data_IF_453843199218
#
_entry.id   IF_453843199218
#
_cell.length_a   1.000
_cell.length_b   1.000
_cell.length_c   1.000
_cell.angle_alpha   90.00
_cell.angle_beta   90.00
_cell.angle_gamma   90.00
#
_symmetry.space_group_name_H-M   'P 1'
#
loop_
_entity.id
_entity.type
_entity.pdbx_description
1 polymer ?
#
# COMPACT_ATOMS: atom_id res chain seq x y z
N UNK A 1 -63.00 -24.10 -13.10
CA UNK A 1 -61.96 -24.82 -12.94
C UNK A 1 -60.89 -23.76 -12.31
N UNK A 2 -60.21 -24.17 -11.12
CA UNK A 2 -59.60 -23.17 -10.34
C UNK A 2 -58.29 -23.42 -10.07
N UNK A 3 -57.13 -22.34 -11.04
CA UNK A 3 -55.94 -22.25 -10.78
C UNK A 3 -55.58 -22.48 -9.66
N UNK A 4 -54.22 -23.12 -8.67
CA UNK A 4 -53.87 -22.61 -7.43
C UNK A 4 -52.87 -21.88 -7.69
N UNK A 5 -52.39 -20.60 -7.17
CA UNK A 5 -51.11 -19.64 -7.66
C UNK A 5 -50.41 -20.43 -6.35
N UNK A 6 -49.65 -20.98 -6.16
CA UNK A 6 -48.49 -21.26 -5.47
C UNK A 6 -47.09 -20.35 -4.60
N UNK A 7 -47.36 -19.88 -3.83
CA UNK A 7 -46.37 -18.90 -2.43
C UNK A 7 -45.21 -20.11 -2.60
N UNK A 8 -44.82 -19.37 -3.85
CA UNK A 8 -43.09 -20.03 -3.44
C UNK A 8 -41.92 -18.90 -2.32
N UNK A 9 -41.59 -19.15 -1.09
CA UNK A 9 -41.36 -18.83 -0.08
C UNK A 9 -40.23 -17.83 -0.03
N UNK A 10 -39.78 -16.76 0.47
CA UNK A 10 -38.93 -15.73 0.50
C UNK A 10 -37.78 -16.00 1.61
N UNK A 11 -36.97 -17.45 2.28
CA UNK A 11 -36.29 -17.60 2.92
C UNK A 11 -35.45 -18.02 2.44
N UNK A 12 -34.80 -17.56 1.73
CA UNK A 12 -33.42 -18.52 0.69
C UNK A 12 -32.16 -17.03 1.37
N UNK A 13 -32.72 -15.74 1.38
CA UNK A 13 -32.15 -14.54 1.60
C UNK A 13 -31.66 -14.41 2.73
N UNK A 14 -32.16 -14.60 3.96
CA UNK A 14 -31.65 -14.55 5.67
C UNK A 14 -30.35 -15.17 6.04
N UNK A 15 -30.74 -16.22 5.12
CA UNK A 15 -29.70 -17.62 6.01
C UNK A 15 -28.13 -17.28 5.70
N UNK A 16 -27.92 -16.72 4.25
CA UNK A 16 -26.59 -16.65 3.93
C UNK A 16 -26.18 -15.22 4.25
N UNK A 17 -26.77 -14.36 4.58
CA UNK A 17 -25.48 -13.18 5.38
C UNK A 17 -25.38 -13.53 6.93
N UNK A 18 -26.50 -14.04 7.12
CA UNK A 18 -26.42 -14.65 8.79
C UNK A 18 -24.88 -15.41 8.96
N UNK A 19 -25.13 -16.54 7.96
CA UNK A 19 -23.59 -17.43 7.63
C UNK A 19 -22.30 -17.16 7.51
N UNK A 20 -22.13 -16.03 6.54
CA UNK A 20 -20.89 -14.91 6.42
C UNK A 20 -20.62 -14.39 7.97
N UNK A 21 -21.49 -13.72 8.17
CA UNK A 21 -21.69 -13.25 9.41
C UNK A 21 -20.53 -14.04 10.57
N UNK A 22 -20.84 -15.51 10.67
CA UNK A 22 -20.69 -16.45 11.68
C UNK A 22 -19.74 -16.77 11.38
N UNK A 23 -19.26 -17.12 9.98
CA UNK A 23 -17.98 -17.61 9.41
C UNK A 23 -16.74 -16.46 9.96
N UNK A 24 -16.88 -15.24 9.86
CA UNK A 24 -16.01 -14.52 10.27
C UNK A 24 -15.32 -13.95 11.51
N UNK A 25 -16.34 -14.26 12.11
CA UNK A 25 -16.20 -14.22 13.92
C UNK A 25 -16.22 -15.53 14.42
N UNK A 26 -15.59 -15.79 15.47
CA UNK A 26 -15.63 -16.82 16.72
C UNK A 26 -15.43 -16.11 18.05
N UNK A 27 -16.09 -16.16 18.78
CA UNK A 27 -16.00 -15.23 20.41
C UNK A 27 -15.49 -13.69 20.22
N UNK A 28 -15.95 -13.68 19.57
CA UNK A 28 -15.85 -11.79 19.06
C UNK A 28 -14.76 -11.72 18.69
N UNK A 29 -13.15 -12.77 17.89
CA UNK A 29 -12.38 -12.02 16.93
C UNK A 29 -12.83 -12.41 15.48
N UNK A 30 -12.32 -11.99 15.07
CA UNK A 30 -12.24 -12.04 13.16
C UNK A 30 -10.73 -13.49 13.10
N UNK A 31 -11.28 -13.97 12.25
CA UNK A 31 -10.49 -15.23 11.50
C UNK A 31 -9.76 -14.76 10.58
N UNK A 32 -8.10 -14.34 10.71
CA UNK A 32 -7.20 -13.96 10.05
C UNK A 32 -5.93 -15.27 9.58
N UNK A 33 -6.03 -16.37 10.26
CA UNK A 33 -5.45 -17.24 10.46
C UNK A 33 -5.71 -18.86 9.26
N UNK A 34 -6.79 -18.73 8.78
CA UNK A 34 -7.43 -19.38 7.82
C UNK A 34 -6.80 -18.74 6.25
N UNK A 35 -5.91 -20.07 6.09
CA UNK A 35 -5.95 -19.23 4.80
C UNK A 35 -7.27 -19.03 3.67
N UNK A 36 -7.03 -18.13 3.10
CA UNK A 36 -7.83 -17.28 1.91
C UNK A 36 -7.59 -18.03 0.70
N UNK A 37 -8.20 -18.54 -0.28
CA UNK A 37 -7.58 -18.86 -1.73
C UNK A 37 -7.98 -18.03 -2.47
N UNK A 38 -7.15 -17.06 -3.20
CA UNK A 38 -7.28 -16.11 -4.21
C UNK A 38 -6.79 -16.36 -5.74
N UNK A 39 -6.46 -18.07 -5.72
CA UNK A 39 -6.20 -18.13 -6.76
C UNK A 39 -7.35 -18.82 -7.49
N UNK A 40 -7.49 -18.16 -9.16
CA UNK A 40 -8.71 -18.38 -9.96
C UNK A 40 -9.69 -16.52 -9.55
N UNK A 41 -9.52 -15.80 -9.15
CA UNK A 41 -10.05 -14.67 -8.98
C UNK A 41 -9.15 -13.17 -10.02
N UNK A 42 -8.20 -13.43 -10.66
CA UNK A 42 -7.74 -12.74 -11.61
C UNK A 42 -6.95 -11.65 -10.63
N UNK A 43 -5.96 -12.12 -9.36
CA UNK A 43 -4.98 -11.86 -8.54
C UNK A 43 -4.61 -11.34 -9.04
N UNK A 44 -3.74 -10.02 -8.86
CA UNK A 44 -2.26 -10.09 -9.63
C UNK A 44 -1.12 -10.46 -8.28
N UNK A 45 -1.54 -10.56 -7.41
CA UNK A 45 -0.47 -10.97 -6.49
C UNK A 45 -0.33 -12.93 -6.14
N UNK A 46 -1.29 -13.38 -7.24
CA UNK A 46 -1.33 -14.78 -6.68
C UNK A 46 -1.67 -15.54 -8.22
N UNK A 47 -2.07 -15.03 -9.08
CA UNK A 47 -2.61 -15.23 -10.42
C UNK A 47 -1.49 -15.03 -11.58
N UNK A 48 -1.65 -14.10 -11.63
CA UNK A 48 -0.33 -13.25 -12.46
C UNK A 48 1.24 -13.43 -11.94
N UNK A 49 1.19 -13.90 -11.02
CA UNK A 49 2.74 -14.49 -10.16
C UNK A 49 2.71 -16.08 -10.84
N UNK A 50 1.59 -16.58 -10.91
CA UNK A 50 2.36 -17.81 -11.62
C UNK A 50 1.89 -17.78 -12.95
N UNK A 51 1.74 -16.72 -13.66
CA UNK A 51 1.59 -16.52 -15.08
C UNK A 51 2.91 -16.26 -15.54
N UNK A 52 3.63 -15.43 -14.66
CA UNK A 52 4.66 -14.34 -15.11
C UNK A 52 6.13 -15.00 -14.92
N UNK A 53 5.97 -16.28 -13.78
CA UNK A 53 7.12 -17.18 -13.77
C UNK A 53 6.95 -18.24 -14.13
N UNK A 54 5.57 -18.80 -14.96
CA UNK A 54 5.53 -19.54 -16.08
C UNK A 54 5.79 -20.91 -14.97
N UNK A 55 4.84 -20.57 -13.69
CA UNK A 55 4.70 -21.78 -12.61
C UNK A 55 3.42 -21.92 -12.63
N UNK A 56 3.21 -23.70 -12.34
CA UNK A 56 1.75 -23.96 -12.07
C UNK A 56 0.96 -23.86 -10.38
N UNK A 57 2.17 -23.57 -9.46
CA UNK A 57 2.04 -23.50 -8.14
C UNK A 57 2.89 -22.90 -7.40
N UNK A 58 2.00 -21.74 -6.19
CA UNK A 58 2.58 -21.49 -5.15
C UNK A 58 2.41 -21.46 -4.41
N UNK A 59 3.07 -21.08 -3.33
CA UNK A 59 3.04 -21.15 -1.74
C UNK A 59 2.54 -20.14 -1.05
N UNK A 60 2.76 -19.04 -1.37
CA UNK A 60 2.89 -17.73 -1.32
C UNK A 60 3.10 -16.31 -2.24
N UNK A 61 2.04 -15.55 -2.66
CA UNK A 61 2.49 -14.52 -3.43
C UNK A 61 2.55 -13.37 -2.51
N UNK A 62 3.67 -12.74 -2.26
CA UNK A 62 4.05 -11.22 -1.04
C UNK A 62 4.54 -10.54 -1.63
N UNK A 63 5.06 -10.16 -3.18
CA UNK A 63 5.12 -9.30 -3.65
C UNK A 63 4.41 -7.99 -3.48
N UNK A 64 3.14 -8.11 -4.07
CA UNK A 64 2.30 -7.00 -3.90
C UNK A 64 0.98 -6.62 -2.92
N UNK A 65 1.52 -5.03 -2.65
CA UNK A 65 0.42 -4.48 -1.26
C UNK A 65 -0.62 -4.30 -1.70
N UNK A 66 -1.48 -5.86 -1.58
CA UNK A 66 -2.40 -6.16 -0.91
C UNK A 66 -2.93 -6.98 -0.04
N UNK A 67 -3.87 -7.28 1.18
CA UNK A 67 -4.01 -8.20 1.85
C UNK A 67 -4.81 -9.54 1.35
N UNK A 68 -4.53 -10.70 2.18
CA UNK A 68 -5.29 -11.84 1.92
C UNK A 68 -6.13 -12.35 2.52
N UNK A 69 -6.68 -11.37 3.42
CA UNK A 69 -7.89 -11.90 4.20
C UNK A 69 -8.88 -11.68 4.08
N UNK A 70 -10.19 -12.43 4.35
CA UNK A 70 -11.51 -12.20 4.36
C UNK A 70 -11.50 -9.90 4.46
N UNK A 71 -12.44 -9.93 3.76
CA UNK A 71 -12.89 -8.38 4.08
C UNK A 71 -13.62 -7.85 5.31
N UNK A 72 -13.64 -7.20 5.70
CA UNK A 72 -14.56 -6.58 7.06
C UNK A 72 -15.79 -6.97 6.85
N UNK A 73 -16.84 -7.79 7.58
CA UNK A 73 -18.47 -8.14 7.04
C UNK A 73 -19.30 -7.50 7.44
N UNK A 74 -18.95 -5.82 7.63
CA UNK A 74 -19.70 -4.81 7.31
C UNK A 74 -19.62 -4.08 6.07
N UNK A 75 -18.56 -4.34 5.97
CA UNK A 75 -18.63 -4.01 3.76
C UNK A 75 -19.18 -5.04 3.52
N UNK A 76 -19.01 -6.63 3.20
CA UNK A 76 -19.33 -7.62 2.41
C UNK A 76 -21.29 -7.13 2.43
N UNK A 77 -21.73 -7.06 3.64
CA UNK A 77 -22.87 -6.80 4.16
C UNK A 77 -23.58 -5.67 3.03
N UNK A 78 -22.98 -4.54 3.43
CA UNK A 78 -23.07 -3.12 2.50
C UNK A 78 -23.32 -3.43 1.24
N UNK A 79 -22.45 -4.13 0.36
CA UNK A 79 -21.86 -4.31 -0.88
C UNK A 79 -23.55 -5.38 -1.46
N UNK A 80 -23.50 -6.39 -0.72
CA UNK A 80 -24.55 -7.45 -0.88
C UNK A 80 -26.43 -6.67 -0.96
N UNK A 81 -26.09 -5.78 0.13
CA UNK A 81 -27.61 -4.88 0.11
C UNK A 81 -27.31 -3.91 -0.88
N UNK A 82 -26.49 -3.04 -1.16
CA UNK A 82 -26.73 -2.26 -2.61
C UNK A 82 -26.66 -3.21 -4.03
N UNK A 83 -25.95 -4.52 -4.24
CA UNK A 83 -26.42 -5.34 -5.43
C UNK A 83 -28.21 -5.72 -5.84
N UNK A 84 -28.92 -5.50 -4.52
CA UNK A 84 -30.20 -6.04 -4.74
C UNK A 84 -31.09 -5.03 -5.77
N UNK A 85 -30.06 -3.67 -5.78
CA UNK A 85 -30.96 -2.65 -6.73
C UNK A 85 -29.75 -2.63 -8.07
N UNK A 86 -30.72 -3.56 -8.87
CA UNK A 86 -30.16 -3.52 -10.23
C UNK A 86 -29.62 -2.23 -11.51
N UNK A 87 -29.75 -1.21 -10.75
CA UNK A 87 -29.99 -0.19 -11.75
C UNK A 87 -28.36 0.76 -11.06
N UNK A 88 -27.54 1.20 -12.40
CA UNK A 88 -26.41 1.42 -12.05
C UNK A 88 -26.03 2.65 -12.76
N UNK A 89 -26.71 3.80 -12.71
CA UNK A 89 -26.83 4.94 -13.95
C UNK A 89 -25.55 5.71 -12.61
N UNK A 90 -25.66 7.07 -13.01
CA UNK A 90 -24.64 8.35 -12.39
C UNK A 90 -25.14 8.11 -11.25
N UNK A 91 -23.66 8.34 -10.07
CA UNK A 91 -24.08 8.62 -9.22
C UNK A 91 -23.43 9.96 -8.51
N UNK A 92 -23.88 10.58 -7.72
CA UNK A 92 -23.72 11.50 -6.91
C UNK A 92 -23.26 11.27 -5.67
N UNK A 93 -22.25 12.46 -5.20
CA UNK A 93 -21.82 11.74 -3.43
C UNK A 93 -22.29 12.10 -2.61
N UNK A 94 -22.79 11.18 -2.10
CA UNK A 94 -24.07 11.44 -0.44
C UNK A 94 -22.72 12.15 0.37
N UNK A 95 -23.57 12.99 1.09
CA UNK A 95 -22.58 13.73 2.13
C UNK A 95 -22.36 13.02 3.33
N UNK A 96 -23.31 11.61 3.25
CA UNK A 96 -22.61 11.07 4.83
C UNK A 96 -21.54 9.99 4.31
N UNK A 97 -20.94 10.11 3.06
CA UNK A 97 -19.80 9.36 2.67
C UNK A 97 -18.59 10.13 3.09
N UNK A 98 -18.49 12.16 2.71
CA UNK A 98 -17.58 12.68 3.00
C UNK A 98 -17.84 13.14 4.53
N UNK A 99 -19.05 12.97 5.28
CA UNK A 99 -18.98 13.12 6.88
C UNK A 99 -18.19 11.93 7.59
N UNK A 100 -18.42 10.70 7.00
CA UNK A 100 -17.61 9.60 7.13
C UNK A 100 -16.26 9.44 7.72
N UNK A 101 -15.49 10.24 6.20
CA UNK A 101 -14.22 10.31 6.08
C UNK A 101 -13.34 11.24 7.11
N UNK A 102 -14.47 12.18 7.81
CA UNK A 102 -13.89 13.79 8.25
C UNK A 102 -14.56 12.90 9.51
N UNK A 103 -15.43 12.40 10.35
CA UNK A 103 -14.99 11.33 11.09
C UNK A 103 -14.38 10.51 11.35
N UNK A 104 -14.01 9.75 10.51
CA UNK A 104 -12.91 8.81 11.05
C UNK A 104 -11.54 9.23 11.08
N UNK A 105 -11.27 10.24 10.32
CA UNK A 105 -9.78 10.54 10.03
C UNK A 105 -9.81 11.99 11.57
N UNK A 106 -10.38 12.79 11.93
CA UNK A 106 -10.77 13.39 13.19
C UNK A 106 -10.54 12.42 14.53
N UNK A 107 -11.60 11.35 14.34
CA UNK A 107 -11.29 10.42 15.38
C UNK A 107 -10.21 9.94 15.67
N UNK A 108 -9.07 9.10 14.45
CA UNK A 108 -8.35 8.49 14.57
C UNK A 108 -7.58 9.09 14.54
N UNK A 109 -6.97 10.30 14.01
CA UNK A 109 -5.78 11.30 13.68
C UNK A 109 -5.77 12.79 14.28
N UNK A 110 -7.08 13.06 14.91
CA UNK A 110 -6.79 14.77 14.98
C UNK A 110 -7.19 15.83 14.19
N UNK A 111 -7.08 15.02 12.64
CA UNK A 111 -6.90 15.90 11.20
C UNK A 111 -8.44 16.27 11.20
N UNK A 112 -8.42 17.83 11.12
CA UNK A 112 -9.81 18.47 10.73
C UNK A 112 -10.05 18.70 9.24
N UNK A 113 -10.76 18.20 8.58
CA UNK A 113 -10.89 18.32 7.29
C UNK A 113 -11.99 18.81 6.93
N UNK A 114 -11.67 19.77 5.79
CA UNK A 114 -13.10 20.75 5.44
C UNK A 114 -13.63 20.09 4.05
N UNK A 115 -14.76 19.15 4.19
CA UNK A 115 -15.52 18.46 3.46
C UNK A 115 -15.47 19.08 1.89
N UNK A 116 -15.70 20.62 1.90
CA UNK A 116 -15.29 21.45 0.59
C UNK A 116 -14.00 21.44 -0.28
N UNK A 117 -13.51 21.06 0.78
CA UNK A 117 -11.40 21.25 0.42
C UNK A 117 -11.11 19.85 0.45
N UNK A 118 -12.40 18.78 0.38
CA UNK A 118 -11.96 17.47 0.10
C UNK A 118 -12.51 16.83 -1.81
N UNK A 119 -11.70 15.91 -2.13
CA UNK A 119 -11.67 15.65 -3.63
C UNK A 119 -11.39 14.27 -3.70
N UNK A 120 -12.79 13.52 -4.48
CA UNK A 120 -12.62 12.21 -4.42
C UNK A 120 -11.89 11.56 -5.96
N UNK A 121 -10.94 10.84 -5.75
CA UNK A 121 -10.56 9.88 -6.83
C UNK A 121 -10.57 8.38 -6.66
N UNK A 122 -9.92 7.97 -8.22
CA UNK A 122 -10.31 6.56 -8.37
C UNK A 122 -9.31 5.45 -7.45
N UNK A 123 -8.28 6.14 -7.08
CA UNK A 123 -6.78 5.83 -6.45
C UNK A 123 -6.05 7.14 -5.77
N UNK A 124 -5.44 6.37 -4.91
CA UNK A 124 -4.09 7.85 -4.60
C UNK A 124 -3.67 8.09 -5.63
N UNK A 125 -3.19 6.82 -6.63
CA UNK A 125 -1.95 7.20 -8.11
C UNK A 125 -2.70 8.06 -8.87
N UNK A 126 -4.02 8.31 -8.89
CA UNK A 126 -4.99 9.34 -10.57
C UNK A 126 -5.05 10.52 -9.47
N UNK A 127 -5.02 10.40 -7.76
CA UNK A 127 -5.01 11.73 -7.49
C UNK A 127 -3.72 12.41 -7.45
N UNK A 128 -2.66 11.67 -7.04
CA UNK A 128 -1.06 12.16 -7.01
C UNK A 128 -0.73 12.64 -8.45
N UNK A 129 -1.12 12.02 -10.05
CA UNK A 129 -1.33 11.98 -11.48
C UNK A 129 -1.47 13.86 -11.21
N UNK A 130 -3.00 13.81 -10.66
CA UNK A 130 -3.65 15.29 -10.84
C UNK A 130 -2.81 16.06 -10.31
N UNK A 131 -2.16 15.93 -9.03
CA UNK A 131 -1.37 17.03 -8.53
C UNK A 131 -0.14 17.59 -9.23
N UNK A 132 0.53 16.41 -9.60
CA UNK A 132 1.67 16.23 -10.54
C UNK A 132 1.59 17.26 -12.11
N UNK A 133 -0.06 17.03 -12.61
CA UNK A 133 -0.16 17.63 -13.71
C UNK A 133 -0.45 19.39 -13.32
N UNK A 134 -0.62 19.51 -11.95
CA UNK A 134 -0.94 21.40 -11.26
C UNK A 134 0.31 21.74 -10.99
N UNK A 135 1.15 20.81 -10.30
CA UNK A 135 2.43 21.79 -9.99
C UNK A 135 3.85 21.47 -10.92
N UNK A 136 3.59 20.55 -11.51
CA UNK A 136 5.06 20.49 -12.42
C UNK A 136 5.00 20.29 -13.73
N UNK A 137 5.26 20.95 -14.49
CA UNK A 137 5.22 21.11 -16.12
C UNK A 137 6.34 20.07 -16.37
N UNK A 138 5.55 19.36 -17.68
CA UNK A 138 6.47 18.62 -18.69
C UNK A 138 8.19 18.60 -18.70
N UNK A 139 8.72 17.57 -18.15
CA UNK A 139 10.27 17.85 -18.14
C UNK A 139 10.76 18.33 -16.81
N UNK A 140 10.37 18.76 -16.02
CA UNK A 140 10.69 19.34 -14.55
C UNK A 140 10.68 17.90 -13.91
N UNK A 141 11.54 17.95 -12.71
CA UNK A 141 11.55 16.80 -11.94
C UNK A 141 11.10 17.02 -10.33
N UNK A 142 10.98 15.69 -9.51
CA UNK A 142 9.93 15.52 -8.70
C UNK A 142 10.57 15.17 -7.17
N UNK A 143 10.80 15.34 -6.52
CA UNK A 143 11.96 14.98 -5.51
C UNK A 143 11.34 13.53 -4.65
N UNK A 144 12.08 12.79 -4.68
CA UNK A 144 11.60 11.42 -3.86
C UNK A 144 12.54 10.88 -2.70
N UNK A 145 12.31 11.02 -1.56
CA UNK A 145 13.40 9.99 -0.69
C UNK A 145 13.27 8.62 -1.07
N UNK A 146 14.44 7.91 -1.50
CA UNK A 146 14.46 6.88 -1.74
C UNK A 146 15.23 5.79 -0.91
N UNK A 147 15.20 4.19 -0.68
CA UNK A 147 14.22 3.48 -1.62
C UNK A 147 12.94 3.94 -1.20
N UNK A 148 11.75 4.02 -2.25
CA UNK A 148 10.49 4.71 -2.19
C UNK A 148 9.59 4.00 -3.05
N UNK A 149 8.46 3.87 -3.15
CA UNK A 149 7.00 2.78 -3.68
C UNK A 149 7.56 3.48 -5.30
N UNK A 150 7.90 2.01 -5.50
CA UNK A 150 8.08 1.74 -7.63
C UNK A 150 6.82 2.33 -8.54
N UNK A 151 6.00 2.30 -7.56
CA UNK A 151 4.85 2.99 -8.58
C UNK A 151 4.93 4.41 -8.60
N UNK A 152 5.29 5.12 -7.87
CA UNK A 152 5.39 6.67 -8.28
C UNK A 152 6.51 6.78 -9.68
N UNK A 153 7.32 5.90 -9.89
CA UNK A 153 7.76 6.41 -11.05
C UNK A 153 7.47 5.95 -12.42
N UNK A 154 6.30 5.63 -12.35
CA UNK A 154 4.71 5.30 -13.19
C UNK A 154 4.41 6.58 -13.57
N UNK A 155 3.92 7.08 -12.39
CA UNK A 155 3.17 7.71 -12.55
C UNK A 155 3.92 9.47 -12.99
N UNK A 156 5.59 9.14 -12.48
CA UNK A 156 6.50 10.25 -13.27
C UNK A 156 6.56 10.11 -14.39
N UNK A 157 6.64 9.20 -14.99
CA UNK A 157 6.92 8.53 -16.86
C UNK A 157 5.12 9.06 -17.58
N UNK A 158 4.15 8.57 -16.83
CA UNK A 158 2.75 9.12 -17.22
C UNK A 158 2.59 10.68 -17.66
N UNK A 159 3.25 11.52 -16.36
CA UNK A 159 3.45 12.78 -16.84
C UNK A 159 4.43 13.50 -17.30
N UNK A 160 5.45 13.15 -17.95
CA UNK A 160 6.80 13.15 -18.56
C UNK A 160 7.87 14.33 -17.08
N UNK A 161 7.80 13.82 -16.24
CA UNK A 161 8.19 14.35 -15.38
C UNK A 161 9.58 13.37 -15.08
N UNK A 162 10.56 13.63 -14.45
CA UNK A 162 11.96 13.04 -14.12
C UNK A 162 12.14 13.04 -12.39
N UNK A 163 12.47 11.74 -11.70
CA UNK A 163 12.93 11.62 -10.51
C UNK A 163 13.75 12.33 -10.14
N UNK A 164 14.09 13.01 -9.24
CA UNK A 164 14.95 13.33 -8.20
C UNK A 164 15.45 12.89 -6.69
N UNK A 165 16.06 12.20 -7.05
CA UNK A 165 16.39 10.95 -5.78
C UNK A 165 17.40 11.29 -5.13
N UNK A 166 16.84 11.47 -3.72
CA UNK A 166 17.84 11.88 -2.12
C UNK A 166 17.53 10.61 -1.51
N UNK A 167 18.85 9.38 -1.49
CA UNK A 167 19.34 8.43 -0.72
C UNK A 167 19.04 8.55 0.31
N UNK A 168 18.38 8.18 1.24
CA UNK A 168 18.17 7.97 3.05
C UNK A 168 19.34 7.50 2.96
N UNK A 169 19.77 7.77 4.76
CA UNK A 169 20.84 6.44 5.14
C UNK A 169 20.62 5.74 5.80
N UNK A 170 21.05 4.31 6.26
CA UNK A 170 20.70 3.46 6.95
C UNK A 170 21.50 3.55 8.18
N UNK A 171 20.81 3.80 9.71
CA UNK A 171 22.34 3.36 10.38
C UNK A 171 20.43 2.97 12.19
N UNK A 172 21.72 1.65 12.77
CA UNK A 172 20.93 0.97 13.84
C UNK A 172 19.10 0.29 13.60
N UNK A 173 19.34 -0.03 12.18
CA UNK A 173 18.24 -0.54 11.98
C UNK A 173 17.08 0.05 11.13
N UNK A 174 17.18 1.22 11.36
CA UNK A 174 16.36 2.16 10.48
C UNK A 174 16.61 3.19 9.23
N UNK A 175 15.71 3.20 8.57
CA UNK A 175 16.53 4.36 7.52
C UNK A 175 15.69 6.49 7.87
N UNK A 176 16.68 6.31 7.52
CA UNK A 176 16.77 8.63 7.75
C UNK A 176 16.89 9.07 6.41
N UNK A 177 16.08 10.35 6.71
CA UNK A 177 16.55 11.15 5.69
C UNK A 177 18.04 11.82 5.77
N UNK A 178 18.52 11.76 4.66
CA UNK A 178 20.07 12.99 4.31
C UNK A 178 19.33 14.52 4.13
N UNK A 179 19.18 15.36 5.22
CA UNK A 179 18.46 16.55 5.25
C UNK A 179 19.46 17.39 4.34
N UNK A 180 21.00 17.50 4.29
CA UNK A 180 21.30 17.79 3.40
C UNK A 180 21.82 17.37 1.90
N UNK A 181 21.39 16.21 1.81
CA UNK A 181 21.30 15.94 0.62
C UNK A 181 19.59 16.06 -0.01
N UNK A 182 19.07 15.91 0.53
CA UNK A 182 16.96 16.32 0.22
C UNK A 182 17.31 17.66 -0.26
N UNK A 183 17.90 18.33 0.67
CA UNK A 183 17.96 20.09 0.38
C UNK A 183 18.93 20.25 -0.97
N UNK A 184 20.14 19.36 -1.21
CA UNK A 184 20.76 19.96 -1.92
C UNK A 184 20.43 19.47 -3.48
N UNK A 185 19.78 18.71 -3.57
CA UNK A 185 19.14 18.30 -4.67
C UNK A 185 17.71 18.71 -5.35
N UNK A 186 17.18 19.46 -4.15
CA UNK A 186 16.20 20.80 -4.69
C UNK A 186 17.15 21.96 -5.63
N UNK A 187 16.44 21.72 -7.20
CA UNK A 187 16.66 23.14 -8.04
C UNK A 187 16.05 23.84 -8.40
N UNK A 188 15.91 24.84 -9.64
CA UNK A 188 14.96 25.29 -10.01
C UNK A 188 13.85 24.64 -10.84
N UNK A 189 14.25 23.78 -11.16
CA UNK A 189 13.12 22.91 -11.79
C UNK A 189 12.56 21.39 -11.03
N UNK A 190 12.87 21.25 -9.75
CA UNK A 190 12.03 20.67 -8.79
C UNK A 190 11.08 21.19 -8.03
N UNK A 191 9.84 20.60 -8.85
CA UNK A 191 8.69 21.45 -8.58
C UNK A 191 7.62 20.59 -7.51
N UNK A 192 7.86 19.53 -7.28
CA UNK A 192 7.29 18.62 -6.17
C UNK A 192 7.85 18.22 -5.09
N UNK A 193 7.14 16.84 -3.68
CA UNK A 193 7.81 16.28 -2.92
C UNK A 193 7.05 15.10 -2.92
N UNK A 194 7.07 14.25 -3.54
CA UNK A 194 6.46 12.66 -2.73
C UNK A 194 6.54 12.40 -1.59
N UNK A 195 6.43 12.30 -0.66
CA UNK A 195 6.11 12.18 0.67
C UNK A 195 5.38 10.84 0.70
N UNK A 196 6.09 9.91 0.80
CA UNK A 196 5.15 8.24 1.29
C UNK A 196 5.31 8.12 3.15
N UNK A 197 4.00 8.45 3.53
CA UNK A 197 4.18 8.28 5.29
C UNK A 197 2.81 7.53 5.41
N UNK A 198 2.90 6.53 6.27
CA UNK A 198 4.13 5.38 6.61
C UNK A 198 5.00 5.56 5.01
N UNK A 199 6.38 5.48 5.35
CA UNK A 199 7.32 5.06 4.49
C UNK A 199 7.15 3.26 3.64
N UNK A 200 7.09 3.10 2.14
CA UNK A 200 6.99 1.91 1.54
C UNK A 200 8.15 2.48 0.56
N UNK A 201 9.47 1.08 0.68
CA UNK A 201 9.40 0.23 1.20
C UNK A 201 9.83 -0.79 2.94
N UNK A 202 10.26 0.76 3.29
CA UNK A 202 11.41 0.62 4.36
C UNK A 202 10.77 0.32 5.70
N UNK A 203 8.96 1.12 5.77
CA UNK A 203 8.40 1.06 7.08
C UNK A 203 8.38 1.70 8.14
N UNK A 204 9.37 2.91 7.33
CA UNK A 204 9.29 4.14 8.61
C UNK A 204 8.16 4.93 8.73
N UNK A 205 7.96 5.21 10.16
CA UNK A 205 7.20 6.17 10.44
C UNK A 205 7.75 7.28 10.63
N UNK A 206 7.88 8.68 10.02
CA UNK A 206 8.14 9.96 10.02
C UNK A 206 8.21 10.71 11.47
N UNK A 207 8.70 11.19 12.17
CA UNK A 207 8.23 12.08 13.62
C UNK A 207 8.08 13.04 13.32
N UNK A 208 7.81 13.88 14.06
CA UNK A 208 7.30 15.65 13.89
C UNK A 208 7.92 16.45 13.58
N UNK A 209 9.17 16.33 14.05
CA UNK A 209 10.48 16.78 13.47
C UNK A 209 11.10 16.49 12.24
N UNK A 210 11.11 15.04 11.26
CA UNK A 210 11.53 14.94 10.45
C UNK A 210 10.64 15.29 9.29
N UNK A 211 9.15 15.31 9.36
CA UNK A 211 8.20 16.15 8.56
C UNK A 211 8.40 17.49 8.63
N UNK A 212 8.53 18.06 9.83
CA UNK A 212 8.26 19.67 9.84
C UNK A 212 9.41 19.83 9.07
N UNK A 213 10.96 19.47 9.02
CA UNK A 213 12.06 19.72 8.73
C UNK A 213 12.06 19.61 7.04
N UNK A 214 11.36 18.34 6.83
CA UNK A 214 10.84 18.26 5.17
C UNK A 214 9.97 18.94 5.20
N UNK A 215 8.83 19.58 5.43
CA UNK A 215 8.01 20.79 4.90
C UNK A 215 8.80 22.11 5.06
N UNK A 216 9.75 22.72 5.92
CA UNK A 216 10.58 23.74 5.79
C UNK A 216 11.06 23.81 5.15
N UNK A 217 11.68 22.56 4.27
CA UNK A 217 12.90 23.01 3.40
C UNK A 217 11.62 23.03 1.64
N UNK A 218 10.73 22.39 1.74
CA UNK A 218 9.71 22.26 0.76
C UNK A 218 9.40 23.48 0.68
N UNK A 219 8.98 24.08 1.23
CA UNK A 219 8.23 25.55 1.66
C UNK A 219 9.40 26.96 0.93
N UNK A 220 10.35 26.69 1.69
CA UNK A 220 11.49 27.65 1.78
C UNK A 220 11.83 27.38 0.09
N UNK A 221 12.07 26.80 -0.55
CA UNK A 221 11.92 26.14 -1.70
C UNK A 221 11.04 26.33 -2.92
N UNK A 222 9.98 26.32 -2.52
CA UNK A 222 8.90 26.81 -3.39
C UNK A 222 8.71 25.20 -3.97
N UNK A 223 8.39 24.01 -3.17
CA UNK A 223 8.43 22.41 -3.77
C UNK A 223 7.04 22.56 -3.11
N UNK A 224 6.15 21.62 -3.97
CA UNK A 224 4.72 21.34 -3.21
C UNK A 224 4.74 20.05 -2.69
N UNK A 225 4.45 20.18 -1.41
CA UNK A 225 4.24 18.32 -0.80
C UNK A 225 2.98 17.69 -0.91
N UNK A 226 3.16 16.78 -1.89
CA UNK A 226 2.33 15.58 -2.01
C UNK A 226 2.40 14.26 -1.03
N UNK A 227 1.63 14.37 -0.24
CA UNK A 227 1.81 13.01 1.41
C UNK A 227 0.74 12.07 0.73
N UNK A 228 1.42 11.18 0.28
CA UNK A 228 0.87 9.84 0.37
C UNK A 228 0.75 9.24 1.63
N UNK A 229 -0.17 9.37 2.23
CA UNK A 229 -0.89 8.76 3.72
C UNK A 229 -1.78 7.72 3.35
N UNK A 230 -1.39 6.37 2.51
CA UNK A 230 -2.47 5.42 2.35
C UNK A 230 -1.87 4.03 3.38
N UNK A 231 -1.00 4.51 3.78
CA UNK A 231 -0.56 3.26 4.71
C UNK A 231 -0.75 3.46 6.44
N UNK A 232 -1.43 4.84 6.35
CA UNK A 232 -1.39 5.51 7.87
C UNK A 232 -2.20 4.31 8.98
N UNK A 233 -3.03 3.54 8.73
CA UNK A 233 -3.39 2.60 9.67
C UNK A 233 -2.83 1.53 10.27
N UNK A 234 -1.55 1.35 9.35
CA UNK A 234 -1.03 0.42 9.87
C UNK A 234 0.43 0.86 11.04
N UNK A 235 -0.27 1.03 12.17
CA UNK A 235 0.99 1.79 12.98
C UNK A 235 1.44 0.17 13.92
N UNK A 236 2.60 0.45 13.86
CA UNK A 236 3.18 -1.22 14.52
C UNK A 236 3.21 -0.77 16.49
N UNK A 237 2.89 -1.59 16.72
CA UNK A 237 2.67 -1.86 18.40
C UNK A 237 3.41 -0.73 19.25
N UNK A 238 3.39 0.36 19.27
CA UNK A 238 4.18 1.16 20.39
C UNK A 238 4.65 2.58 19.43
N UNK A 239 4.04 2.37 18.40
CA UNK A 239 4.28 3.60 17.15
C UNK A 239 2.99 4.16 16.97
N UNK A 240 3.39 5.12 16.39
CA UNK A 240 2.10 6.53 16.48
C UNK A 240 2.66 7.08 14.88
N UNK A 241 1.34 7.07 14.01
CA UNK A 241 1.71 7.72 12.67
C UNK A 241 1.14 9.04 12.86
N UNK A 242 2.04 10.01 12.52
CA UNK A 242 1.62 11.46 12.58
C UNK A 242 1.16 12.33 11.42
N UNK A 243 0.14 12.39 10.80
CA UNK A 243 -0.43 13.28 9.85
C UNK A 243 0.52 14.30 9.09
N UNK A 244 0.80 14.32 8.05
CA UNK A 244 1.52 15.86 7.58
C UNK A 244 0.17 16.95 8.28
N UNK A 245 -0.92 16.89 8.02
CA UNK A 245 -1.87 18.00 7.56
C UNK A 245 -1.74 18.45 9.23
N UNK A 246 -1.36 17.26 10.48
CA UNK A 246 -1.40 18.08 11.69
C UNK A 246 0.09 18.84 12.20
N UNK A 247 0.94 19.22 11.27
CA UNK A 247 2.14 19.83 12.01
C UNK A 247 1.66 21.21 12.22
N UNK A 248 2.35 21.56 13.60
CA UNK A 248 1.81 23.43 13.88
C UNK A 248 2.06 24.72 12.73
N UNK A 249 2.93 24.04 12.15
CA UNK A 249 3.12 25.43 11.58
C UNK A 249 2.37 25.03 9.61
N UNK A 250 0.92 26.14 10.20
CA UNK A 250 0.27 26.35 9.35
C UNK A 250 0.46 26.48 7.53
N UNK A 251 1.88 27.00 7.33
CA UNK A 251 2.00 27.61 5.67
C UNK A 251 2.84 26.65 5.31
N UNK A 252 3.60 25.44 6.17
CA UNK A 252 4.19 23.92 5.81
C UNK A 252 2.63 23.70 5.15
N UNK A 253 1.70 23.17 6.30
CA UNK A 253 0.69 22.51 5.79
C UNK A 253 -0.53 23.27 4.42
N UNK A 254 -0.28 24.39 4.39
CA UNK A 254 -1.12 24.98 3.48
C UNK A 254 -0.30 24.55 1.84
N UNK A 255 1.42 24.34 2.25
CA UNK A 255 2.16 23.98 0.79
C UNK A 255 2.10 22.86 0.54
N UNK A 256 0.98 22.00 1.14
CA UNK A 256 0.84 20.78 0.91
C UNK A 256 -0.73 20.10 0.27
N UNK A 257 -0.78 18.76 0.03
CA UNK A 257 -1.90 18.05 -0.36
C UNK A 257 -1.48 16.81 0.12
N UNK A 258 -2.69 16.16 1.03
CA UNK A 258 -2.90 14.86 1.56
C UNK A 258 -3.71 13.98 0.44
N UNK A 259 -2.95 13.04 0.31
CA UNK A 259 -3.90 11.62 -0.84
C UNK A 259 -4.27 10.59 0.65
N UNK A 260 -5.17 10.10 0.77
CA UNK A 260 -5.85 8.44 1.75
C UNK A 260 -6.62 7.93 0.94
N UNK A 261 -6.95 6.94 1.32
CA UNK A 261 -8.22 5.51 1.01
C UNK A 261 -8.46 4.59 1.69
N UNK A 262 -9.10 3.82 1.76
CA UNK A 262 -9.68 3.11 2.34
C UNK A 262 -9.00 1.13 2.15
N UNK A 263 -8.50 1.71 0.69
CA UNK A 263 -7.55 0.84 -0.49
C UNK A 263 -6.60 -0.59 0.66
N UNK A 264 -6.17 0.28 0.89
CA UNK A 264 -4.79 -0.81 2.02
C UNK A 264 -5.61 -0.91 3.63
N UNK A 265 -6.10 -0.71 4.38
CA UNK A 265 -6.90 -0.84 5.44
C UNK A 265 -7.71 -1.66 5.01
N UNK A 266 -8.47 -1.86 4.29
CA UNK A 266 -9.31 -2.59 4.48
C UNK A 266 -9.56 -3.52 3.14
N UNK A 267 -8.17 -3.85 2.63
CA UNK A 267 -8.26 -4.76 1.39
C UNK A 267 -9.12 -4.35 -0.02
N UNK A 268 -9.26 -3.15 -0.49
CA UNK A 268 -10.32 -2.66 -1.16
C UNK A 268 -9.85 -1.86 -2.57
N UNK A 269 -8.29 -1.98 -2.79
CA UNK A 269 -7.78 -1.65 -4.00
C UNK A 269 -8.26 -2.06 -5.28
N UNK A 270 -9.03 -2.93 -5.23
CA UNK A 270 -10.00 -3.14 -6.76
C UNK A 270 -11.00 -2.33 -6.70
N UNK A 271 -11.63 -1.61 -5.65
CA UNK A 271 -13.04 -1.12 -5.38
C UNK A 271 -12.62 0.59 -5.81
N UNK A 272 -11.50 0.62 -5.99
CA UNK A 272 -11.02 2.31 -6.92
C UNK A 272 -11.58 3.87 -6.30
N UNK A 273 -11.62 3.70 -5.45
CA UNK A 273 -12.26 4.94 -4.71
C UNK A 273 -11.15 5.53 -3.40
N UNK A 274 -10.50 6.51 -3.52
CA UNK A 274 -9.66 7.16 -2.49
C UNK A 274 -10.18 8.89 -2.65
N UNK A 275 -9.17 9.72 -2.03
CA UNK A 275 -9.69 11.01 -1.60
C UNK A 275 -8.20 11.63 -1.21
N UNK A 276 -8.19 12.79 -1.52
CA UNK A 276 -7.49 13.77 -0.96
C UNK A 276 -8.29 15.23 -0.56
N UNK A 277 -7.30 15.59 0.15
CA UNK A 277 -7.71 16.86 1.05
C UNK A 277 -6.47 18.31 0.59
N UNK A 278 -6.49 19.10 0.77
CA UNK A 278 -5.70 20.04 1.63
C UNK A 278 -6.65 21.76 2.24
N UNK A 279 -5.62 22.22 2.50
CA UNK A 279 -5.61 23.60 3.49
C UNK A 279 -6.25 24.47 2.51
N UNK A 280 -5.30 24.73 1.41
CA UNK A 280 -4.93 25.64 0.70
C UNK A 280 -6.16 25.65 -0.97
N UNK A 281 -6.57 26.47 -0.81
CA UNK A 281 -7.92 26.78 -2.06
C UNK A 281 -7.59 27.02 -3.50
N UNK A 282 -6.52 27.69 -3.68
CA UNK A 282 -5.67 27.56 -4.89
C UNK A 282 -5.25 26.05 -5.89
N UNK A 283 -4.36 25.34 -4.37
CA UNK A 283 -4.06 23.67 -4.77
C UNK A 283 -5.37 22.91 -4.67
N UNK A 284 -6.55 23.41 -3.79
CA UNK A 284 -7.77 22.70 -4.51
C UNK A 284 -8.13 22.28 -5.64
N UNK A 285 -8.51 23.61 -6.34
CA UNK A 285 -9.23 23.95 -7.16
C UNK A 285 -8.14 23.51 -8.61
N UNK A 286 -6.90 23.86 -8.04
CA UNK A 286 -5.98 23.38 -9.52
C UNK A 286 -6.03 21.79 -10.16
N UNK A 287 -5.96 21.12 -8.77
CA UNK A 287 -5.84 19.35 -8.53
C UNK A 287 -7.19 19.34 -9.11
N UNK A 288 -8.85 19.47 -8.75
CA UNK A 288 -9.80 19.65 -8.87
C UNK A 288 -10.11 19.79 -10.45
N UNK A 289 -9.33 21.00 -11.08
CA UNK A 289 -9.43 21.05 -12.78
C UNK A 289 -8.72 19.79 -13.19
N UNK A 290 -7.36 18.95 -12.97
CA UNK A 290 -6.71 17.95 -13.90
C UNK A 290 -7.28 16.59 -13.15
N UNK A 291 -8.14 16.46 -11.95
CA UNK A 291 -8.42 15.17 -11.57
C UNK A 291 -10.13 15.13 -12.84
N UNK A 292 -9.89 13.83 -13.24
CA UNK A 292 -11.32 13.66 -14.32
C UNK A 292 -11.71 12.21 -13.55
N UNK A 293 -11.20 11.88 -12.35
CA UNK A 293 -11.77 10.53 -11.83
C UNK A 293 -13.42 10.95 -11.52
N UNK A 294 -14.00 10.18 -11.16
CA UNK A 294 -15.76 9.52 -11.16
C UNK A 294 -15.47 8.37 -9.94
N UNK A 295 -16.49 8.91 -9.06
CA UNK A 295 -17.05 7.50 -8.43
C UNK A 295 -17.33 6.42 -8.57
N UNK A 296 -17.10 5.51 -8.32
CA UNK A 296 -17.53 4.11 -8.41
C UNK A 296 -18.78 3.69 -7.53
N UNK A 297 -19.78 3.10 -7.99
CA UNK A 297 -20.91 2.99 -6.80
C UNK A 297 -20.50 1.78 -5.54
N UNK A 298 -19.87 0.79 -5.60
CA UNK A 298 -19.43 -0.23 -5.34
C UNK A 298 -17.95 0.38 -4.59
N UNK A 299 -17.16 0.75 -4.88
CA UNK A 299 -15.98 1.65 -4.11
C UNK A 299 -16.81 2.85 -3.07
N UNK A 300 -17.69 3.82 -3.22
CA UNK A 300 -18.11 4.38 -2.44
C UNK A 300 -19.08 3.69 -1.27
N UNK A 301 -19.49 2.72 -1.41
CA UNK A 301 -20.41 1.79 -0.64
C UNK A 301 -19.08 1.47 0.12
N UNK A 302 -18.50 0.35 -0.05
CA UNK A 302 -17.42 0.21 0.11
C UNK A 302 -16.65 0.50 1.60
N UNK A 303 -16.11 1.50 0.87
CA UNK A 303 -15.81 2.50 1.62
C UNK A 303 -16.43 3.75 2.84
N UNK A 304 -17.32 3.53 2.41
CA UNK A 304 -18.22 4.06 3.55
C UNK A 304 -18.68 3.28 4.55
N UNK A 305 -18.97 1.85 3.94
CA UNK A 305 -19.62 1.12 5.35
C UNK A 305 -18.00 0.57 6.06
N UNK A 306 -16.94 1.00 5.42
CA UNK A 306 -15.24 0.51 6.42
C UNK A 306 -15.05 1.48 7.47
N UNK A 307 -15.67 2.86 6.83
CA UNK A 307 -15.06 4.03 7.81
C UNK A 307 -16.33 3.63 8.79
N UNK A 308 -16.96 3.56 8.90
CA UNK A 308 -18.82 3.58 9.36
C UNK A 308 -18.86 2.18 10.28
N UNK A 309 -18.04 1.62 10.48
CA UNK A 309 -18.52 0.21 10.97
C UNK A 309 -17.06 -1.07 11.19
N UNK A 310 -16.06 -0.48 10.18
CA UNK A 310 -14.69 -1.02 10.15
C UNK A 310 -13.87 -1.21 11.46
N UNK A 311 -13.94 -0.71 12.22
CA UNK A 311 -12.78 -0.13 13.49
C UNK A 311 -11.97 -1.59 13.77
N UNK A 312 -13.11 -2.39 14.41
CA UNK A 312 -12.76 -3.50 15.26
C UNK A 312 -11.74 -4.48 14.50
N UNK A 313 -12.73 -4.55 13.44
CA UNK A 313 -12.11 -5.65 12.71
C UNK A 313 -10.33 -5.17 11.71
N UNK A 314 -10.36 -3.74 11.66
CA UNK A 314 -9.10 -2.80 11.57
C UNK A 314 -7.81 -3.16 12.68
N UNK A 315 -8.44 -3.06 13.70
CA UNK A 315 -7.65 -3.21 14.95
C UNK A 315 -6.62 -4.46 15.50
N UNK A 316 -8.04 -5.20 15.10
CA UNK A 316 -7.90 -6.97 15.25
C UNK A 316 -6.71 -7.16 13.53
N UNK A 317 -6.95 -6.82 12.64
CA UNK A 317 -6.15 -7.31 11.83
C UNK A 317 -4.64 -6.74 11.65
N UNK A 318 -4.53 -5.26 11.79
CA UNK A 318 -3.38 -4.34 12.22
C UNK A 318 -2.53 -4.99 13.43
N UNK A 319 -3.03 -6.10 14.64
CA UNK A 319 -2.46 -6.44 15.49
C UNK A 319 -1.95 -8.26 15.19
N UNK A 320 -3.11 -8.18 14.38
CA UNK A 320 -2.19 -9.72 13.55
C UNK A 320 -1.34 -9.41 12.67
N UNK A 321 -1.02 -8.43 12.06
CA UNK A 321 0.02 -8.32 11.04
C UNK A 321 1.22 -7.71 11.78
N UNK A 322 0.97 -7.03 13.07
CA UNK A 322 1.79 -6.68 14.06
C UNK A 322 2.73 -7.96 14.61
N UNK A 323 2.00 -9.20 14.38
CA UNK A 323 2.66 -9.82 15.21
C UNK A 323 3.44 -10.93 13.51
N UNK A 324 2.92 -10.72 12.78
CA UNK A 324 3.40 -11.70 11.59
C UNK A 324 4.99 -10.85 11.27
N UNK A 325 4.98 -9.51 11.85
CA UNK A 325 6.64 -8.87 10.99
C UNK A 325 7.26 -9.54 12.39
N UNK A 326 6.75 -9.79 13.54
CA UNK A 326 7.46 -10.40 14.59
C UNK A 326 8.24 -12.01 14.06
N UNK A 327 7.30 -12.50 13.80
CA UNK A 327 8.06 -14.12 13.05
C UNK A 327 8.50 -13.70 12.11
N UNK A 328 8.48 -13.00 11.38
CA UNK A 328 9.34 -12.05 9.88
C UNK A 328 10.85 -12.31 10.74
N UNK A 329 10.76 -11.01 11.84
CA UNK A 329 12.30 -10.75 12.47
C UNK A 329 12.83 -12.18 12.74
N UNK A 330 12.19 -13.01 13.59
CA UNK A 330 12.47 -14.09 14.42
C UNK A 330 12.80 -14.85 13.59
N UNK A 331 12.12 -15.47 12.71
CA UNK A 331 12.61 -16.14 11.24
C UNK A 331 14.04 -16.44 10.55
N UNK A 332 14.47 -14.99 10.14
CA UNK A 332 15.36 -14.41 9.57
C UNK A 332 16.74 -14.62 10.20
N UNK A 333 16.50 -13.74 11.18
CA UNK A 333 17.41 -14.05 12.31
C UNK A 333 17.86 -15.44 12.58
N UNK A 334 17.06 -16.19 13.05
CA UNK A 334 17.80 -17.77 13.81
C UNK A 334 18.00 -18.77 12.85
N UNK A 335 17.14 -18.35 11.69
CA UNK A 335 17.06 -19.53 10.35
C UNK A 335 17.71 -19.58 9.26
N UNK A 336 18.31 -18.41 9.00
CA UNK A 336 18.46 -17.92 7.78
C UNK A 336 19.43 -16.84 8.04
N UNK A 337 20.12 -16.23 9.20
CA UNK A 337 20.78 -15.25 9.48
C UNK A 337 22.14 -14.79 8.60
N UNK A 338 22.35 -15.31 7.57
CA UNK A 338 23.82 -15.53 6.88
C UNK A 338 22.79 -15.03 5.04
N UNK A 339 21.62 -15.12 5.08
CA UNK A 339 21.37 -15.43 3.77
C UNK A 339 20.43 -13.72 3.72
N UNK A 340 19.66 -13.24 4.72
CA UNK A 340 18.81 -12.65 4.42
C UNK A 340 18.67 -11.72 5.83
N UNK A 341 19.02 -10.67 5.61
CA UNK A 341 19.26 -9.38 6.94
C UNK A 341 18.08 -8.86 6.80
N UNK A 342 17.89 -8.62 7.80
CA UNK A 342 16.38 -7.68 8.56
C UNK A 342 16.99 -6.26 9.58
N UNK A 343 16.30 -5.41 9.00
CA UNK A 343 16.90 -4.13 9.93
C UNK A 343 16.15 -3.99 11.50
N UNK A 344 15.30 -3.14 12.12
CA UNK A 344 14.74 -3.26 13.20
C UNK A 344 13.25 -3.54 12.80
N UNK A 345 12.49 -4.16 13.50
CA UNK A 345 10.96 -4.34 12.69
C UNK A 345 10.56 -2.96 12.24
N UNK A 346 9.47 -2.83 11.22
CA UNK A 346 8.65 -1.93 10.45
C UNK A 346 8.15 -0.90 11.30
N UNK A 347 8.02 0.40 11.47
CA UNK A 347 7.43 1.09 12.22
C UNK A 347 6.24 1.25 12.21
N UNK A 348 5.87 1.16 10.66
CA UNK A 348 4.38 0.53 10.29
C UNK A 348 4.45 -0.04 8.56
N UNK A 349 3.04 -0.62 8.22
CA UNK A 349 2.77 -0.43 6.89
C UNK A 349 2.73 -2.37 7.01
N UNK A 350 2.11 -3.35 6.00
CA UNK A 350 2.34 -4.71 6.56
C UNK A 350 3.62 -4.93 4.91
N UNK A 351 4.51 -4.43 5.43
CA UNK A 351 5.89 -4.67 3.96
C UNK A 351 6.82 -4.61 4.85
N UNK A 352 7.71 -5.71 4.73
CA UNK A 352 8.83 -5.67 5.38
C UNK A 352 10.24 -5.66 4.22
N UNK A 353 11.06 -4.63 4.39
CA UNK A 353 12.21 -4.67 3.63
C UNK A 353 13.60 -5.13 4.04
N UNK A 354 13.75 -6.06 2.99
CA UNK A 354 14.85 -7.30 3.56
C UNK A 354 16.32 -7.07 2.68
N UNK A 355 17.63 -7.31 3.07
CA UNK A 355 18.62 -7.42 2.56
C UNK A 355 18.81 -8.68 2.45
N UNK A 356 19.11 -8.99 0.57
CA UNK A 356 19.08 -10.03 0.45
C UNK A 356 20.91 -10.48 -0.30
N UNK A 357 21.39 -9.35 0.20
CA UNK A 357 23.15 -9.83 -0.56
C UNK A 357 23.76 -10.65 -0.18
N UNK A 358 23.29 -11.91 0.86
CA UNK A 358 23.78 -13.47 0.83
C UNK A 358 22.70 -14.29 0.19
N UNK A 359 21.68 -13.90 0.19
CA UNK A 359 21.37 -15.25 -1.04
C UNK A 359 21.63 -15.20 -2.45
N UNK A 360 22.11 -13.81 -2.99
CA UNK A 360 22.54 -13.12 -4.18
C UNK A 360 23.94 -14.00 -4.07
N UNK A 361 25.05 -14.17 -3.45
CA UNK A 361 25.89 -14.82 -3.37
C UNK A 361 25.83 -15.78 -3.40
N UNK A 362 24.70 -16.58 -2.88
CA UNK A 362 24.52 -18.00 -2.21
C UNK A 362 24.29 -19.31 -3.63
N UNK A 363 23.15 -18.14 -4.36
CA UNK A 363 22.86 -18.70 -5.61
C UNK A 363 24.25 -18.07 -6.89
N UNK A 364 24.48 -17.29 -6.87
CA UNK A 364 25.41 -16.94 -8.18
C UNK A 364 24.51 -16.11 -8.62
N UNK A 365 23.04 -14.92 -8.08
CA UNK A 365 22.39 -14.68 -9.05
C UNK A 365 23.15 -13.26 -9.44
N UNK A 366 24.36 -12.57 -8.96
CA UNK A 366 24.81 -11.46 -9.92
C UNK A 366 25.56 -12.32 -11.43
N UNK A 367 26.05 -13.46 -11.29
CA UNK A 367 26.47 -14.08 -12.85
C UNK A 367 25.25 -14.38 -13.16
N UNK A 368 24.52 -15.07 -12.79
CA UNK A 368 22.86 -15.37 -13.91
C UNK A 368 22.22 -13.92 -14.17
N UNK A 369 22.66 -12.94 -13.46
CA UNK A 369 21.96 -11.52 -13.75
C UNK A 369 22.68 -11.24 -15.68
N UNK A 370 24.07 -10.91 -15.34
CA UNK A 370 25.04 -10.71 -16.28
C UNK A 370 24.53 -11.57 -17.81
N UNK A 371 24.36 -12.75 -17.37
CA UNK A 371 24.07 -13.97 -18.76
C UNK A 371 22.88 -13.57 -19.22
N UNK A 372 22.10 -13.32 -18.25
CA UNK A 372 20.68 -13.02 -18.86
C UNK A 372 20.03 -11.41 -19.50
N UNK A 373 20.88 -10.62 -18.89
CA UNK A 373 21.03 -9.15 -19.50
C UNK A 373 21.93 -9.33 -20.93
N UNK A 374 23.03 -10.34 -21.00
CA UNK A 374 23.48 -10.95 -22.19
C UNK A 374 22.84 -11.43 -23.40
N UNK A 375 21.49 -12.29 -22.89
CA UNK A 375 21.26 -12.91 -23.96
C UNK A 375 20.35 -12.38 -24.16
N UNK A 376 19.30 -11.46 -23.38
CA UNK A 376 17.92 -10.84 -24.13
C UNK A 376 18.55 -9.37 -24.57
N UNK A 377 19.66 -8.66 -24.40
CA UNK A 377 19.83 -7.79 -24.44
C UNK A 377 19.25 -6.23 -23.75
N UNK A 378 18.64 -6.84 -22.51
CA UNK A 378 18.22 -5.74 -21.91
C UNK A 378 18.79 -6.34 -20.39
N UNK A 379 18.81 -4.79 -19.18
CA UNK A 379 19.51 -5.27 -18.04
C UNK A 379 18.27 -5.98 -17.74
N UNK A 380 19.17 -7.11 -16.75
CA UNK A 380 18.67 -8.17 -15.62
C UNK A 380 19.35 -7.80 -14.14
N UNK A 381 18.17 -7.39 -12.64
CA UNK A 381 19.08 -7.08 -11.81
C UNK A 381 19.43 -8.45 -10.96
N UNK A 382 20.17 -8.44 -10.37
CA UNK A 382 20.82 -9.84 -9.31
C UNK A 382 19.28 -9.82 -8.80
N UNK A 383 18.20 -9.62 -8.38
CA UNK A 383 16.90 -8.95 -6.99
C UNK A 383 16.00 -9.64 -8.03
N UNK A 384 15.88 -9.45 -9.30
CA UNK A 384 14.68 -10.08 -10.27
C UNK A 384 15.57 -11.37 -10.74
N UNK A 385 16.62 -11.82 -10.38
CA UNK A 385 17.05 -12.84 -10.84
C UNK A 385 16.69 -14.10 -8.99
N UNK A 386 16.75 -13.36 -7.93
CA UNK A 386 15.95 -14.00 -6.83
C UNK A 386 14.76 -13.72 -6.79
N UNK A 387 13.77 -13.39 -7.29
CA UNK A 387 12.45 -12.68 -7.44
C UNK A 387 12.33 -14.30 -8.06
N UNK A 388 12.37 -14.30 -9.08
CA UNK A 388 12.47 -15.74 -10.27
C UNK A 388 12.65 -16.93 -9.84
N UNK A 389 13.41 -16.42 -9.10
CA UNK A 389 14.32 -17.61 -8.74
C UNK A 389 13.50 -18.80 -7.16
N UNK A 390 13.47 -17.45 -6.13
CA UNK A 390 11.97 -18.17 -4.97
C UNK A 390 10.68 -18.27 -5.65
N UNK A 391 10.46 -17.85 -6.72
CA UNK A 391 8.97 -18.14 -7.11
C UNK A 391 8.87 -19.30 -7.72
N UNK A 392 9.81 -20.14 -8.48
CA UNK A 392 10.35 -21.43 -9.25
C UNK A 392 10.73 -22.19 -8.36
N UNK A 393 11.77 -22.35 -6.87
CA UNK A 393 12.57 -23.18 -6.04
C UNK A 393 11.53 -23.25 -5.38
N UNK A 394 10.95 -22.18 -4.32
CA UNK A 394 10.46 -21.54 -2.89
C UNK A 394 8.82 -21.94 -3.17
N UNK A 395 8.37 -21.74 -4.34
CA UNK A 395 6.62 -21.21 -4.44
C UNK A 395 6.61 -19.79 -4.01
N UNK A 396 7.75 -19.27 -3.67
CA UNK A 396 7.69 -18.00 -2.57
C UNK A 396 7.76 -16.55 -4.17
N UNK A 397 6.77 -15.67 -4.12
CA UNK A 397 6.81 -14.64 -4.70
C UNK A 397 7.04 -13.17 -3.87
N UNK A 398 8.25 -12.42 -4.06
CA UNK A 398 8.57 -11.64 -3.27
C UNK A 398 8.83 -10.21 -4.75
N UNK A 399 8.92 -8.99 -4.33
CA UNK A 399 9.21 -7.81 -5.28
C UNK A 399 10.35 -7.65 -4.63
N UNK A 400 11.49 -7.19 -6.41
CA UNK A 400 12.63 -7.17 -6.50
C UNK A 400 13.01 -5.32 -5.82
N UNK A 401 14.03 -5.32 -5.08
CA UNK A 401 14.17 -4.35 -4.76
C UNK A 401 14.78 -3.15 -5.74
N UNK A 402 15.47 -3.39 -6.79
CA UNK A 402 16.16 -2.75 -7.67
C UNK A 402 15.07 -1.23 -8.17
N UNK A 403 13.74 -1.78 -8.32
CA UNK A 403 12.74 -1.19 -8.95
C UNK A 403 12.17 0.16 -7.77
N UNK A 404 12.67 0.14 -6.68
CA UNK A 404 12.61 1.27 -5.78
C UNK A 404 13.11 2.13 -5.76
N UNK A 405 14.08 2.39 -6.66
CA UNK A 405 15.20 3.18 -7.10
C UNK A 405 16.52 3.43 -6.01
N UNK A 406 17.12 4.31 -6.29
CA UNK A 406 18.56 4.44 -5.60
C UNK A 406 18.33 3.25 -3.56
N UNK A 407 19.28 3.07 -3.41
CA UNK A 407 19.07 1.56 -2.06
C UNK A 407 18.52 0.45 -2.11
N UNK A 408 17.67 0.14 -3.62
CA UNK A 408 16.64 -1.06 -3.82
C UNK A 408 17.64 -1.83 -3.79
N UNK A 409 18.64 -1.51 -4.32
CA UNK A 409 19.46 -2.88 -4.87
C UNK A 409 20.51 -3.51 -3.36
N UNK A 410 20.61 -4.90 -3.78
CA UNK A 410 20.47 -5.78 -2.58
C UNK A 410 19.41 -6.06 -1.83
N UNK A 411 18.23 -5.22 -2.14
CA UNK A 411 17.23 -5.78 -1.24
C UNK A 411 15.87 -6.62 -1.81
N UNK A 412 14.83 -7.01 -1.25
CA UNK A 412 13.66 -7.73 -1.59
C UNK A 412 12.24 -6.91 -0.81
N UNK A 413 11.15 -6.41 -1.14
CA UNK A 413 10.20 -6.57 -0.72
C UNK A 413 9.22 -7.31 -0.33
N UNK A 414 8.64 -7.78 1.40
CA UNK A 414 7.64 -8.88 1.33
C UNK A 414 6.24 -8.25 2.32
N UNK A 415 5.47 -8.76 1.49
CA UNK A 415 4.20 -8.49 2.05
C UNK A 415 3.85 -9.30 2.81
N UNK A 416 3.29 -9.46 4.34
CA UNK A 416 2.88 -10.25 5.77
C UNK A 416 1.52 -10.07 5.84
N UNK A 417 0.87 -9.65 4.91
CA UNK A 417 -0.73 -9.23 5.46
C UNK A 417 -1.16 -10.23 4.85
N UNK A 418 -1.00 -11.72 5.37
CA UNK A 418 -1.31 -12.72 5.01
C UNK A 418 -1.82 -14.11 6.28
N UNK A 419 -2.22 -14.73 6.05
CA UNK A 419 -2.59 -16.02 7.59
C UNK A 419 -1.06 -16.09 7.72
N UNK A 420 -1.06 -16.33 9.06
CA UNK A 420 0.45 -16.87 9.55
C UNK A 420 0.56 -18.09 9.38
N UNK A 421 -0.62 -19.01 8.68
CA UNK A 421 -0.02 -20.36 8.00
C UNK A 421 0.26 -20.37 7.33
N UNK A 422 -0.07 -19.30 6.19
CA UNK A 422 0.34 -19.15 4.76
C UNK A 422 2.32 -18.81 5.25
N UNK A 423 1.95 -17.32 5.68
CA UNK A 423 3.95 -17.34 6.18
C UNK A 423 4.64 -18.02 6.49
N UNK A 424 4.53 -18.92 7.80
CA UNK A 424 4.91 -20.17 7.82
C UNK A 424 5.20 -21.15 6.93
N UNK A 425 4.24 -21.17 6.14
CA UNK A 425 4.55 -22.56 5.01
C UNK A 425 5.60 -21.61 4.19
N UNK A 426 5.34 -20.33 4.05
CA UNK A 426 6.28 -19.21 2.88
C UNK A 426 7.85 -19.69 2.97
N UNK A 427 8.03 -18.83 4.42
CA UNK A 427 9.54 -19.29 5.03
C UNK A 427 10.17 -20.28 5.54
N UNK A 428 9.53 -21.40 5.81
CA UNK A 428 9.69 -22.49 5.81
C UNK A 428 10.17 -23.21 4.55
N UNK A 429 9.54 -22.99 3.34
CA UNK A 429 9.61 -23.58 1.86
C UNK A 429 10.80 -22.61 1.45
N UNK A 430 11.32 -21.71 1.85
CA UNK A 430 12.45 -20.77 1.26
C UNK A 430 13.59 -21.34 2.11
N UNK A 431 13.44 -21.35 3.35
CA UNK A 431 14.84 -22.07 4.08
C UNK A 431 15.19 -23.56 3.79
N UNK A 432 14.12 -24.69 3.41
CA UNK A 432 14.27 -25.80 2.87
C UNK A 432 14.90 -25.49 1.52
N UNK A 433 14.47 -24.89 0.85
CA UNK A 433 14.91 -25.18 -0.56
C UNK A 433 16.38 -24.15 -0.53
N UNK A 434 16.88 -23.54 -0.26
CA UNK A 434 18.29 -22.76 0.38
C UNK A 434 19.21 -23.91 1.08
N UNK A 435 18.68 -24.88 1.30
CA UNK A 435 19.25 -25.42 2.43
C UNK A 435 19.95 -26.84 1.25
N UNK A 436 19.48 -27.01 0.09
CA UNK A 436 19.24 -27.89 -0.88
C UNK A 436 20.58 -27.25 -1.79
N UNK A 437 20.78 -26.04 -1.65
CA UNK A 437 22.04 -25.24 -2.98
C UNK A 437 23.22 -24.75 -2.38
#
# INVERSE_FOLDING_TARGET
>A
MTALVGAVGTSASLGTAAAFEADAMQGGKYDFDTPYNRIGTDSVKWDAALKNNGIDHIVAGMGIADMDFRCAPVITKALQERLQHENWGYLEMPRSFSEGIVKWNKRHYGIDINPDMMGITTGVHPGIIAALKTFSPPGSSVLLTTPVYNGFYSDLTYCNLKPNESLMKFSNGRFYVDFEDFERRIDRNTNTFILCNPQNPTGNMWTREELTRMGEICLRRRVVVLADEIHCDFASKGQKYIPFSTLENRDIVNNSITFKAASKSFGLAAMKCAWYFTTNPDYFAGVKANNKADLTTLGMIASKAAYAGGEDWLEQCVSYIDGNHDLVQSFFKTKMPNLIKVGAKPEGTYLTWVNVSGLIEKIGAQQMAADASKATGKPVSPELVIERWLAKNAGVALNAGNTYGLGGANHMRMNVATSRKTLEAALTSMANTLKKV
#
